data_IF_215725730035
#
_entry.id   IF_215725730035
#
_cell.length_a   1.000
_cell.length_b   1.000
_cell.length_c   1.000
_cell.angle_alpha   90.00
_cell.angle_beta   90.00
_cell.angle_gamma   90.00
#
_symmetry.space_group_name_H-M   'P 1'
#
loop_
_entity.id
_entity.type
_entity.pdbx_description
1 polymer ?
#
# COMPACT_ATOMS: atom_id res chain seq x y z
N UNK A 1 9.13 -30.84 -0.09
CA UNK A 1 8.29 -29.93 0.71
C UNK A 1 9.17 -29.03 1.86
N UNK A 2 9.80 -29.08 2.01
CA UNK A 2 10.78 -27.44 2.07
C UNK A 2 11.47 -26.73 0.89
N UNK A 3 11.78 -27.24 -0.38
CA UNK A 3 11.95 -26.37 -1.02
C UNK A 3 10.42 -26.00 -1.83
N UNK A 4 9.10 -26.22 -1.97
CA UNK A 4 8.17 -25.21 -2.24
C UNK A 4 7.85 -24.37 -1.05
N UNK A 5 7.98 -24.59 0.16
CA UNK A 5 7.71 -23.37 1.31
C UNK A 5 9.08 -21.85 1.04
N UNK A 6 10.12 -22.56 0.36
CA UNK A 6 11.08 -21.31 0.35
C UNK A 6 11.11 -20.85 -0.98
N UNK A 7 10.32 -21.34 -2.31
CA UNK A 7 10.03 -20.94 -3.49
C UNK A 7 8.78 -19.91 -3.34
N UNK A 8 8.12 -20.80 -2.28
CA UNK A 8 6.71 -19.84 -2.04
C UNK A 8 7.14 -18.27 -1.55
N UNK A 9 8.14 -18.69 -0.45
CA UNK A 9 8.15 -17.05 0.41
C UNK A 9 8.67 -16.53 -0.54
N UNK A 10 10.09 -16.95 -1.49
CA UNK A 10 10.46 -16.26 -2.23
C UNK A 10 9.84 -15.03 -3.70
N UNK A 11 8.73 -16.20 -3.60
CA UNK A 11 7.27 -15.22 -4.68
C UNK A 11 6.93 -14.27 -3.85
N UNK A 12 6.49 -14.31 -2.60
CA UNK A 12 6.20 -13.39 -1.70
C UNK A 12 6.80 -12.37 -1.94
N UNK A 13 7.83 -12.72 -1.41
CA UNK A 13 8.64 -11.38 -1.11
C UNK A 13 8.76 -10.15 -2.00
N UNK A 14 9.23 -10.96 -3.87
CA UNK A 14 9.41 -10.47 -4.48
C UNK A 14 8.50 -9.69 -5.58
N UNK A 15 7.00 -10.25 -5.52
CA UNK A 15 5.87 -9.86 -6.55
C UNK A 15 4.75 -9.66 -5.43
N UNK A 16 4.80 -9.74 -3.92
CA UNK A 16 3.72 -9.08 -3.41
C UNK A 16 3.96 -7.79 -2.22
N UNK A 17 3.34 -6.85 -2.46
CA UNK A 17 3.23 -5.83 -1.49
C UNK A 17 2.59 -5.72 -0.58
N UNK A 18 2.77 -5.33 0.34
CA UNK A 18 1.55 -5.96 1.87
C UNK A 18 1.43 -4.38 2.44
N UNK A 19 0.04 -3.72 2.56
CA UNK A 19 -0.47 -2.91 3.10
C UNK A 19 -1.31 -3.28 4.25
N UNK A 20 -1.05 -2.53 5.39
CA UNK A 20 -1.65 -3.15 7.05
C UNK A 20 -2.44 -1.75 7.71
N UNK A 21 -4.16 -2.18 8.20
CA UNK A 21 -4.86 -1.33 8.68
C UNK A 21 -3.81 -0.51 9.73
N UNK A 22 -2.82 -1.10 10.56
CA UNK A 22 -1.65 -0.56 11.62
C UNK A 22 -0.44 -0.20 10.70
N UNK A 23 0.03 0.66 10.94
CA UNK A 23 1.00 0.99 9.65
C UNK A 23 2.22 0.54 9.55
N UNK A 24 3.20 -0.42 10.89
CA UNK A 24 4.32 -1.09 10.66
C UNK A 24 5.56 0.07 10.24
N UNK A 25 5.42 0.82 10.59
CA UNK A 25 6.59 2.06 10.21
C UNK A 25 7.63 1.66 11.36
N UNK A 26 9.01 1.26 11.33
CA UNK A 26 9.66 1.49 12.09
C UNK A 26 9.92 3.17 12.50
N UNK A 27 10.00 3.10 13.95
CA UNK A 27 9.69 4.59 15.12
C UNK A 27 11.63 5.01 14.88
N UNK A 28 12.06 4.45 14.77
CA UNK A 28 13.33 4.78 14.94
C UNK A 28 14.25 5.28 13.77
N UNK A 29 13.44 4.77 12.72
CA UNK A 29 13.76 5.20 11.18
C UNK A 29 12.91 6.57 10.14
N UNK A 30 13.67 7.13 9.78
CA UNK A 30 12.85 8.65 8.85
C UNK A 30 11.95 7.59 8.02
N UNK A 31 10.62 8.55 7.37
CA UNK A 31 9.91 8.26 6.55
C UNK A 31 10.62 7.84 5.24
N UNK A 32 11.85 8.38 4.40
CA UNK A 32 12.79 8.17 4.04
C UNK A 32 13.44 6.73 4.51
N UNK A 33 14.02 6.25 5.77
CA UNK A 33 14.59 5.08 5.32
C UNK A 33 13.97 4.11 5.74
N UNK A 34 12.59 4.21 6.08
CA UNK A 34 11.58 3.34 6.31
C UNK A 34 11.26 2.43 4.81
N UNK A 35 11.48 3.67 3.90
CA UNK A 35 11.24 3.24 2.25
C UNK A 35 12.75 2.55 1.91
N UNK A 36 13.55 3.09 2.18
CA UNK A 36 15.24 2.94 1.64
C UNK A 36 15.28 1.09 2.78
N UNK A 37 14.89 1.01 3.61
CA UNK A 37 15.27 -0.13 4.05
C UNK A 37 14.55 -1.39 3.26
N UNK A 38 13.45 -1.11 3.12
CA UNK A 38 12.75 -2.43 1.80
C UNK A 38 13.16 -2.04 0.40
N UNK A 39 14.06 -1.25 -0.09
CA UNK A 39 14.75 -1.46 -0.98
C UNK A 39 16.62 -2.41 -0.65
N UNK A 40 16.89 -1.91 0.38
CA UNK A 40 17.99 -2.64 1.09
C UNK A 40 17.74 -4.25 1.03
N UNK A 41 16.68 -4.24 1.87
CA UNK A 41 16.13 -5.90 1.58
C UNK A 41 15.71 -6.24 0.05
N UNK A 42 15.82 -6.09 -0.37
CA UNK A 42 15.38 -6.60 -1.77
C UNK A 42 16.77 -6.38 -2.53
N UNK A 43 17.63 -6.51 -2.36
CA UNK A 43 19.03 -6.27 -2.75
C UNK A 43 19.87 -5.12 -4.03
N UNK A 44 19.10 -3.59 -3.68
CA UNK A 44 18.99 -2.45 -4.13
C UNK A 44 19.17 -0.97 -2.99
N UNK A 45 19.77 -0.15 -3.60
CA UNK A 45 19.27 1.34 -2.80
C UNK A 45 19.14 2.13 -4.37
N UNK A 46 17.93 2.49 -3.56
CA UNK A 46 17.89 3.74 -5.17
C UNK A 46 16.63 5.35 -4.56
N UNK A 47 17.72 5.67 -3.81
CA UNK A 47 17.15 7.00 -3.06
C UNK A 47 16.22 8.06 -3.64
N UNK A 48 16.58 8.31 -5.16
CA UNK A 48 16.17 8.99 -6.10
C UNK A 48 14.67 8.32 -6.17
N UNK A 49 14.54 6.99 -6.05
CA UNK A 49 12.87 6.59 -6.39
C UNK A 49 12.36 6.88 -5.52
N UNK A 50 13.09 6.08 -3.92
CA UNK A 50 12.24 6.61 -2.77
C UNK A 50 11.51 7.90 -2.66
N UNK A 51 12.48 8.66 -3.15
CA UNK A 51 11.62 10.32 -2.86
C UNK A 51 10.49 10.54 -4.09
N UNK A 52 10.84 9.71 -5.22
CA UNK A 52 9.71 9.65 -6.11
C UNK A 52 8.37 9.09 -5.75
N UNK A 53 8.98 7.97 -5.20
CA UNK A 53 7.85 7.58 -4.49
C UNK A 53 6.51 8.57 -3.41
N UNK A 54 7.70 9.04 -2.57
CA UNK A 54 6.98 9.85 -1.57
C UNK A 54 6.31 11.08 -1.90
N UNK A 55 6.85 11.69 -2.87
CA UNK A 55 6.35 12.37 -3.97
C UNK A 55 4.69 12.07 -4.13
N UNK A 56 5.14 11.02 -5.13
CA UNK A 56 3.88 9.96 -5.77
C UNK A 56 2.44 10.22 -4.66
N UNK A 57 3.12 10.03 -3.22
CA UNK A 57 1.96 9.76 -1.82
C UNK A 57 1.65 11.17 -1.75
N UNK A 58 2.35 12.33 -1.90
CA UNK A 58 2.44 13.96 -1.18
C UNK A 58 2.95 13.89 -0.06
N UNK A 59 3.90 13.37 0.02
CA UNK A 59 5.08 13.66 1.34
C UNK A 59 6.11 13.94 0.88
N UNK A 60 6.49 14.89 -0.03
CA UNK A 60 7.99 15.10 -0.34
C UNK A 60 8.87 15.95 0.58
N UNK A 61 7.74 16.55 1.18
CA UNK A 61 8.01 17.65 2.61
C UNK A 61 8.50 17.13 3.80
N UNK A 62 7.90 15.34 3.69
CA UNK A 62 7.86 14.42 5.41
C UNK A 62 9.09 13.77 4.98
N UNK A 63 9.81 13.41 4.30
CA UNK A 63 11.27 12.75 3.98
C UNK A 63 11.65 12.80 5.22
N UNK A 64 12.27 13.95 6.17
CA UNK A 64 13.39 13.75 6.82
C UNK A 64 12.57 13.05 8.44
N UNK A 65 11.12 13.51 8.34
CA UNK A 65 10.58 13.09 9.90
C UNK A 65 10.61 11.82 10.02
N UNK A 66 10.00 11.35 11.42
CA UNK A 66 10.30 10.21 12.05
C UNK A 66 8.18 9.97 12.22
N UNK A 67 8.34 8.70 11.72
CA UNK A 67 6.59 8.29 12.07
C UNK A 67 5.68 8.83 13.18
N UNK A 68 6.57 9.29 14.19
CA UNK A 68 5.64 9.86 15.11
C UNK A 68 5.56 11.25 15.17
N UNK A 69 6.28 11.71 14.32
CA UNK A 69 5.71 13.47 13.73
C UNK A 69 5.03 13.69 12.79
N UNK A 70 4.45 12.90 12.08
CA UNK A 70 3.10 12.75 11.16
C UNK A 70 1.67 12.34 11.77
N UNK A 71 1.01 12.91 10.88
CA UNK A 71 -0.39 12.22 11.20
C UNK A 71 -0.63 10.26 10.60
N UNK A 72 -1.65 10.09 11.19
CA UNK A 72 -2.04 8.53 11.09
C UNK A 72 -2.38 8.34 9.57
N UNK A 73 -2.88 8.98 8.58
CA UNK A 73 -2.88 8.98 7.54
C UNK A 73 -1.75 9.34 6.51
N UNK A 74 -0.77 10.35 7.01
CA UNK A 74 0.33 10.28 6.34
C UNK A 74 1.38 9.33 6.27
N UNK A 75 1.21 8.50 7.85
CA UNK A 75 1.68 7.03 8.16
C UNK A 75 1.48 6.02 7.02
N UNK A 76 -0.05 6.11 6.72
CA UNK A 76 -0.60 4.79 5.82
C UNK A 76 0.28 5.36 4.70
N UNK A 77 0.34 6.64 4.06
CA UNK A 77 0.73 6.97 2.71
C UNK A 77 2.66 6.22 2.62
N UNK A 78 3.03 6.51 3.55
CA UNK A 78 4.29 5.78 3.85
C UNK A 78 4.32 4.62 3.60
N UNK A 79 3.17 3.98 4.45
CA UNK A 79 3.42 2.55 4.43
C UNK A 79 2.95 2.15 2.75
N UNK A 80 2.33 2.74 2.05
CA UNK A 80 1.86 2.49 1.00
C UNK A 80 3.28 2.86 -0.33
N UNK A 81 3.47 3.66 -0.01
CA UNK A 81 5.07 3.81 -0.77
C UNK A 81 6.44 2.76 -0.48
N UNK A 82 6.11 2.47 1.25
CA UNK A 82 7.32 1.67 1.06
C UNK A 82 6.74 -0.38 0.41
N UNK A 83 5.51 -0.40 0.56
CA UNK A 83 5.14 -1.51 0.06
C UNK A 83 5.11 -1.43 -1.68
N UNK A 84 5.38 -0.49 -1.99
CA UNK A 84 5.31 -0.53 -3.83
C UNK A 84 7.31 -0.05 -4.01
N UNK A 85 7.79 0.27 -2.90
CA UNK A 85 9.18 0.71 -3.26
C UNK A 85 9.83 -0.74 -3.62
N UNK A 86 9.49 -1.93 -3.39
CA UNK A 86 10.34 -3.21 -4.09
C UNK A 86 9.87 -3.58 -5.66
N UNK A 87 8.91 -2.73 -6.46
CA UNK A 87 8.52 -3.54 -7.28
C UNK A 87 7.52 -4.40 -7.34
N UNK A 88 6.14 -4.31 -6.65
CA UNK A 88 5.45 -6.26 -6.90
C UNK A 88 4.56 -5.60 -8.20
N UNK A 89 4.36 -6.92 -8.44
CA UNK A 89 3.07 -7.30 -9.50
C UNK A 89 1.74 -6.72 -8.89
N UNK A 90 1.23 -7.21 -7.45
CA UNK A 90 0.20 -7.44 -6.53
C UNK A 90 0.61 -6.63 -5.51
N UNK A 91 -0.55 -5.68 -5.21
CA UNK A 91 -0.56 -5.00 -3.82
C UNK A 91 -1.93 -5.41 -2.99
N UNK A 92 -1.60 -6.07 -1.71
CA UNK A 92 -2.60 -6.40 -0.77
C UNK A 92 -2.86 -5.50 0.46
N UNK A 93 -4.17 -4.80 0.33
CA UNK A 93 -4.15 -4.06 2.04
C UNK A 93 -5.33 -5.04 2.45
N UNK A 94 -5.56 -4.96 3.65
CA UNK A 94 -6.54 -5.07 5.21
C UNK A 94 -6.98 -4.10 5.52
N UNK A 95 -8.26 -3.07 5.17
CA UNK A 95 -8.73 -2.75 6.03
C UNK A 95 -7.91 -1.01 6.18
N UNK A 96 -7.57 -0.73 4.88
CA UNK A 96 -6.72 0.57 4.63
C UNK A 96 -6.52 1.78 5.75
N UNK A 97 -7.86 1.99 5.51
CA UNK A 97 -8.43 3.15 5.89
C UNK A 97 -9.35 3.15 7.42
N UNK A 98 -9.21 1.57 8.27
CA UNK A 98 -10.61 1.24 9.09
C UNK A 98 -10.21 2.72 10.66
N UNK A 99 -9.24 2.83 10.74
CA UNK A 99 -8.80 3.65 11.92
C UNK A 99 -8.54 5.15 11.31
N UNK A 100 -8.91 5.64 9.89
CA UNK A 100 -8.87 6.95 9.39
C UNK A 100 -10.10 7.92 9.76
N UNK A 101 -10.50 8.90 9.92
CA UNK A 101 -11.65 9.60 9.24
C UNK A 101 -12.12 9.64 7.77
N UNK A 102 -13.35 10.00 7.60
CA UNK A 102 -13.68 10.27 6.26
C UNK A 102 -12.59 10.70 4.83
N UNK A 103 -12.35 12.37 5.74
CA UNK A 103 -11.59 12.63 4.42
C UNK A 103 -10.28 12.19 4.15
N UNK A 104 -9.50 11.92 5.09
CA UNK A 104 -8.31 10.98 5.84
C UNK A 104 -7.91 9.91 4.78
N UNK A 105 -9.41 9.08 5.16
CA UNK A 105 -9.40 8.42 3.85
C UNK A 105 -9.43 7.79 2.40
N UNK A 106 -10.11 9.31 2.41
CA UNK A 106 -10.25 9.75 0.85
C UNK A 106 -9.09 9.63 0.10
N UNK A 107 -8.07 10.71 0.70
CA UNK A 107 -6.73 11.17 0.39
C UNK A 107 -5.51 9.98 0.40
N UNK A 108 -5.86 9.30 1.63
CA UNK A 108 -5.11 7.71 1.44
C UNK A 108 -5.63 6.53 -0.02
N UNK A 109 -7.13 6.90 -0.42
CA UNK A 109 -7.01 6.00 -1.29
C UNK A 109 -7.02 6.43 -2.85
N UNK A 110 -7.13 7.18 -2.69
CA UNK A 110 -6.80 8.53 -4.26
C UNK A 110 -4.59 8.13 -4.19
N UNK A 111 -4.15 8.22 -3.14
CA UNK A 111 -2.88 8.34 -3.17
C UNK A 111 -2.28 6.43 -3.89
N UNK A 112 -3.16 5.54 -2.89
CA UNK A 112 -3.20 4.56 -3.30
C UNK A 112 -2.78 3.95 -4.85
N UNK A 113 -4.50 4.69 -5.62
CA UNK A 113 -4.79 4.43 -6.62
C UNK A 113 -4.16 5.27 -8.00
N UNK A 114 -3.44 6.21 -7.45
CA UNK A 114 -2.33 6.76 -8.18
C UNK A 114 -1.20 5.63 -8.42
N UNK A 115 -0.83 5.54 -7.14
CA UNK A 115 0.48 4.87 -7.29
C UNK A 115 0.34 3.82 -8.05
N UNK A 116 -0.95 2.79 -8.00
CA UNK A 116 -0.59 1.56 -8.29
C UNK A 116 -1.10 1.93 -10.11
N UNK A 117 -1.81 2.75 -10.37
CA UNK A 117 -1.89 3.18 -11.83
C UNK A 117 0.00 3.49 -12.45
N UNK A 118 0.67 4.40 -11.80
CA UNK A 118 1.85 4.58 -12.14
C UNK A 118 2.93 3.57 -12.43
N UNK A 119 2.28 3.36 -11.60
CA UNK A 119 3.63 1.89 -10.71
C UNK A 119 3.60 0.66 -11.75
N UNK A 120 2.06 0.30 -12.29
CA UNK A 120 1.56 -0.65 -13.04
C UNK A 120 1.76 -1.72 -12.26
N UNK A 121 0.28 -1.83 -11.21
CA UNK A 121 0.72 -2.43 -10.30
C UNK A 121 -0.86 -3.01 -9.61
N UNK A 122 -1.19 -3.99 -9.85
CA UNK A 122 -2.52 -4.61 -9.41
C UNK A 122 -2.90 -4.71 -8.05
N UNK A 123 -3.89 -3.80 -7.18
CA UNK A 123 -4.14 -3.72 -5.72
C UNK A 123 -5.71 -4.41 -5.75
N UNK A 124 -5.56 -5.02 -4.45
CA UNK A 124 -6.59 -6.21 -4.05
C UNK A 124 -6.82 -5.29 -2.51
N UNK A 125 -7.92 -5.11 -2.05
CA UNK A 125 -8.03 -4.72 -0.64
C UNK A 125 -9.23 -4.78 -0.37
N UNK A 126 -9.07 -5.05 0.79
CA UNK A 126 -10.50 -6.23 1.95
C UNK A 126 -10.77 -4.44 2.50
N UNK A 127 -12.38 -4.25 2.64
CA UNK A 127 -13.04 -3.53 3.47
C UNK A 127 -14.15 -3.85 3.65
N UNK A 128 -14.98 -3.48 4.83
CA UNK A 128 -16.49 -3.11 4.81
C UNK A 128 -16.76 -1.91 4.99
N UNK A 129 -15.86 -1.31 4.45
CA UNK A 129 -16.68 0.55 3.82
C UNK A 129 -17.02 0.78 2.54
N UNK A 130 -18.23 0.61 2.03
CA UNK A 130 -19.19 0.69 1.03
C UNK A 130 -18.63 2.07 0.30
N UNK A 131 -18.24 3.02 0.98
CA UNK A 131 -17.53 4.53 0.34
C UNK A 131 -16.44 4.07 -0.28
N UNK A 132 -15.61 2.55 0.11
CA UNK A 132 -14.42 2.82 -1.20
C UNK A 132 -14.46 2.12 -2.16
N UNK A 133 -15.54 1.46 -2.74
CA UNK A 133 -16.31 0.88 -4.07
C UNK A 133 -15.94 2.14 -5.27
N UNK A 134 -15.83 3.09 -5.32
CA UNK A 134 -15.66 4.04 -5.82
C UNK A 134 -13.99 4.09 -6.49
N UNK A 135 -13.25 3.62 -5.58
CA UNK A 135 -12.09 3.46 -5.80
C UNK A 135 -11.42 1.86 -6.73
N UNK A 136 -12.51 1.48 -6.93
CA UNK A 136 -12.30 0.21 -7.37
C UNK A 136 -12.62 -0.05 -8.36
N UNK A 137 -12.33 -0.68 -9.21
CA UNK A 137 -12.52 -1.24 -11.41
C UNK A 137 -13.22 -2.30 -11.30
N UNK A 138 -13.33 -3.20 -9.94
CA UNK A 138 -14.01 -4.58 -9.41
C UNK A 138 -14.78 -5.18 -8.10
N UNK A 139 -15.71 -5.00 -7.71
CA UNK A 139 -15.85 -5.66 -6.42
C UNK A 139 -16.63 -6.81 -6.22
N UNK A 140 -16.01 -7.57 -5.43
CA UNK A 140 -16.54 -8.97 -5.65
C UNK A 140 -16.97 -8.87 -3.92
N UNK A 141 -18.22 -9.23 -3.76
CA UNK A 141 -18.98 -9.06 -2.29
C UNK A 141 -19.04 -10.96 -1.67
N UNK A 142 -18.34 -11.18 -0.41
CA UNK A 142 -18.33 -12.30 0.15
C UNK A 142 -19.40 -12.42 1.30
N UNK A 143 -20.37 -12.74 1.44
CA UNK A 143 -20.79 -13.29 2.49
C UNK A 143 -21.03 -14.59 3.07
N UNK A 144 -20.59 -15.23 4.18
CA UNK A 144 -20.77 -16.28 5.01
C UNK A 144 -19.53 -17.30 4.27
N UNK A 145 -18.69 -17.08 3.56
CA UNK A 145 -17.67 -17.33 2.80
C UNK A 145 -17.96 -17.73 1.69
N UNK A 146 -18.89 -17.41 0.77
CA UNK A 146 -19.75 -17.77 -0.34
C UNK A 146 -19.33 -16.22 -1.01
N UNK A 147 -18.87 -15.94 -2.73
CA UNK A 147 -19.24 -14.95 -3.30
C UNK A 147 -20.59 -14.67 -3.61
N UNK A 148 -21.18 -13.50 -3.26
CA UNK A 148 -22.21 -13.29 -3.46
C UNK A 148 -22.94 -12.33 -4.54
N UNK A 149 -21.54 -11.27 -5.59
CA UNK A 149 -21.76 -10.61 -6.25
C UNK A 149 -20.01 -10.19 -7.00
N UNK A 150 -19.99 -10.36 -7.75
CA UNK A 150 -18.64 -10.21 -8.71
C UNK A 150 -19.14 -9.34 -9.56
N UNK A 151 -18.85 -7.59 -10.23
CA UNK A 151 -19.11 -6.26 -10.27
C UNK A 151 -17.85 -5.66 -10.64
N UNK A 152 -18.23 -5.34 -12.41
CA UNK A 152 -17.47 -4.37 -12.85
C UNK A 152 -17.92 -2.51 -12.56
N UNK A 153 -16.96 -2.25 -11.72
CA UNK A 153 -17.38 -0.82 -11.50
C UNK A 153 -16.50 0.34 -12.53
N UNK A 154 -16.96 1.23 -12.54
CA UNK A 154 -16.55 2.58 -13.59
C UNK A 154 -15.82 3.45 -12.19
N UNK A 155 -14.70 3.51 -11.86
CA UNK A 155 -13.94 4.42 -11.28
C UNK A 155 -14.59 5.41 -11.62
N UNK A 156 -14.79 6.76 -10.51
CA UNK A 156 -14.65 7.61 -11.15
C UNK A 156 -13.53 8.69 -10.98
N UNK A 157 -13.85 9.15 -12.12
CA UNK A 157 -11.74 10.19 -12.87
C UNK A 157 -12.22 11.29 -11.98
#
# INVERSE_FOLDING_TARGET
PRDASEAMTSFRRENIGYVFQFFNLLQDLTVLENIQLIQELSGFKDTDRAIELLKLVGLENEINRFPGEISGGQQQRVAIARSIAKRPNLLLGDELTGNLDTETSQKVMTALVKACEQENITAVFVTHDEGLVQYATRVIRIDSGKIVSDEMTKPNN
#
